data_IF_527448789435
#
_entry.id   IF_527448789435
#
_cell.length_a   1.000
_cell.length_b   1.000
_cell.length_c   1.000
_cell.angle_alpha   90.00
_cell.angle_beta   90.00
_cell.angle_gamma   90.00
#
_symmetry.space_group_name_H-M   'P 1'
#
loop_
_entity.id
_entity.type
_entity.pdbx_description
1 polymer ?
#
# COMPACT_ATOMS: atom_id res chain seq x y z
N UNK A 1 -23.83 -7.79 -3.32
CA UNK A 1 -22.64 -7.80 -4.60
C UNK A 1 -22.81 -8.20 -5.88
N UNK A 2 -22.69 -6.96 -6.60
CA UNK A 2 -22.77 -6.75 -7.80
C UNK A 2 -21.62 -7.46 -9.17
N UNK A 3 -21.34 -8.71 -9.81
CA UNK A 3 -20.51 -9.06 -10.12
C UNK A 3 -20.96 -8.41 -12.04
N UNK A 4 -20.52 -7.79 -12.43
CA UNK A 4 -20.67 -7.93 -13.84
C UNK A 4 -19.15 -8.26 -14.58
N UNK A 5 -19.33 -9.34 -15.69
CA UNK A 5 -19.14 -9.64 -17.04
C UNK A 5 -18.64 -8.74 -18.22
N UNK A 6 -17.90 -7.98 -18.69
CA UNK A 6 -17.91 -7.57 -20.05
C UNK A 6 -17.07 -8.56 -21.14
N UNK A 7 -17.45 -8.87 -22.06
CA UNK A 7 -16.94 -9.15 -22.75
C UNK A 7 -16.35 -8.31 -24.52
N UNK A 8 -15.38 -8.28 -25.01
CA UNK A 8 -14.90 -7.66 -26.13
C UNK A 8 -14.61 -5.82 -25.82
N UNK A 9 -14.26 -6.00 -24.71
CA UNK A 9 -13.67 -4.53 -24.17
C UNK A 9 -12.15 -5.04 -24.19
N UNK A 10 -11.04 -3.50 -24.62
CA UNK A 10 -9.90 -3.56 -24.36
C UNK A 10 -9.77 -2.78 -23.06
N UNK A 11 -8.01 -2.50 -23.06
CA UNK A 11 -7.60 -1.47 -21.97
C UNK A 11 -8.10 -0.21 -21.91
N UNK A 12 -8.43 0.71 -23.31
CA UNK A 12 -8.94 1.83 -23.12
C UNK A 12 -10.13 2.07 -22.66
N UNK A 13 -11.16 1.24 -22.79
CA UNK A 13 -12.57 0.94 -22.92
C UNK A 13 -12.72 0.94 -21.63
N UNK A 14 -11.97 -0.23 -20.92
CA UNK A 14 -12.07 -0.80 -19.77
C UNK A 14 -11.89 0.72 -18.18
N UNK A 15 -10.61 1.33 -18.27
CA UNK A 15 -10.12 2.36 -18.12
C UNK A 15 -11.51 3.41 -18.05
N UNK A 16 -12.04 3.65 -19.61
CA UNK A 16 -13.14 4.62 -19.00
C UNK A 16 -14.26 4.72 -18.84
N UNK A 17 -14.14 2.99 -18.12
CA UNK A 17 -15.50 2.49 -17.55
C UNK A 17 -15.42 2.64 -16.40
N UNK A 18 -14.35 2.40 -15.50
CA UNK A 18 -13.52 2.67 -14.45
C UNK A 18 -14.00 3.87 -13.80
N UNK A 19 -13.28 5.13 -14.68
CA UNK A 19 -13.86 6.32 -14.67
C UNK A 19 -15.37 6.70 -14.92
N UNK A 20 -16.34 6.26 -15.41
CA UNK A 20 -17.50 5.99 -14.93
C UNK A 20 -18.27 5.86 -14.05
N UNK A 21 -18.19 4.59 -13.66
CA UNK A 21 -18.32 3.99 -12.32
C UNK A 21 -17.99 5.30 -11.21
N UNK A 22 -16.66 5.11 -10.97
CA UNK A 22 -16.07 6.03 -10.10
C UNK A 22 -16.92 7.52 -10.28
N UNK A 23 -17.16 8.36 -10.70
CA UNK A 23 -18.06 9.18 -11.60
C UNK A 23 -19.62 9.17 -10.80
N UNK A 24 -19.89 8.05 -11.18
CA UNK A 24 -21.52 8.04 -11.04
C UNK A 24 -21.69 7.52 -9.52
N UNK A 25 -21.43 6.81 -9.21
CA UNK A 25 -20.93 6.65 -7.61
C UNK A 25 -20.40 7.12 -6.12
N UNK A 26 -19.66 8.69 -6.85
CA UNK A 26 -19.02 9.46 -6.01
C UNK A 26 -19.61 10.02 -4.87
N UNK A 27 -20.88 10.12 -5.15
CA UNK A 27 -22.04 10.66 -4.10
C UNK A 27 -22.59 9.73 -3.16
N UNK A 28 -22.32 8.66 -3.34
CA UNK A 28 -22.52 7.40 -2.45
C UNK A 28 -21.73 7.33 -1.20
N UNK A 29 -20.23 7.75 -1.80
CA UNK A 29 -19.76 7.61 -0.61
C UNK A 29 -18.75 6.00 -0.07
N UNK A 30 -19.81 4.55 -0.40
CA UNK A 30 -19.56 3.33 0.13
C UNK A 30 -19.48 2.35 -0.88
N UNK A 31 -18.92 2.90 -1.85
CA UNK A 31 -18.86 1.65 -2.68
C UNK A 31 -17.35 0.88 -2.97
N UNK A 32 -17.19 -0.13 -3.13
CA UNK A 32 -16.22 -0.48 -3.39
C UNK A 32 -16.23 -1.94 -4.56
N UNK A 33 -15.68 -1.50 -5.52
CA UNK A 33 -15.61 -2.15 -6.64
C UNK A 33 -13.82 -2.91 -7.07
N UNK A 34 -13.61 -4.33 -7.44
CA UNK A 34 -12.92 -4.85 -8.01
C UNK A 34 -12.74 -5.26 -9.62
N UNK A 35 -12.05 -5.22 -10.21
CA UNK A 35 -11.66 -5.11 -11.41
C UNK A 35 -11.00 -6.54 -11.98
N UNK A 36 -11.06 -6.98 -12.48
CA UNK A 36 -10.17 -7.87 -13.05
C UNK A 36 -8.72 -7.29 -14.33
N UNK A 37 -7.68 -7.95 -14.49
CA UNK A 37 -7.06 -7.79 -16.22
C UNK A 37 -8.10 -7.77 -16.94
N UNK A 38 -7.56 -7.45 -18.27
CA UNK A 38 -8.49 -7.52 -19.66
C UNK A 38 -7.79 -9.34 -19.82
N UNK A 39 -8.80 -10.60 -20.23
CA UNK A 39 -8.19 -11.65 -19.99
C UNK A 39 -9.03 -12.50 -21.62
N UNK A 40 -8.83 -13.40 -21.72
CA UNK A 40 -9.89 -14.41 -22.85
C UNK A 40 -10.86 -14.82 -22.50
N UNK A 41 -12.10 -14.68 -23.16
CA UNK A 41 -13.35 -15.40 -22.90
C UNK A 41 -13.07 -16.65 -22.21
N UNK A 42 -12.58 -17.76 -22.40
CA UNK A 42 -12.12 -18.79 -21.55
C UNK A 42 -11.71 -18.78 -20.06
N UNK A 43 -11.05 -17.19 -19.61
CA UNK A 43 -10.93 -17.45 -18.67
C UNK A 43 -11.65 -16.82 -17.64
N UNK A 44 -12.27 -16.83 -17.94
CA UNK A 44 -14.06 -16.40 -16.81
C UNK A 44 -13.70 -16.18 -15.48
N UNK A 45 -13.28 -17.68 -15.36
CA UNK A 45 -12.93 -18.09 -13.97
C UNK A 45 -11.86 -17.32 -13.38
N UNK A 46 -10.50 -17.12 -14.09
CA UNK A 46 -9.72 -16.43 -13.21
C UNK A 46 -10.10 -14.78 -13.59
N UNK A 47 -10.70 -14.48 -14.22
CA UNK A 47 -11.45 -12.69 -14.21
C UNK A 47 -12.59 -12.64 -13.23
N UNK A 48 -13.05 -13.25 -12.33
CA UNK A 48 -13.79 -13.23 -11.37
C UNK A 48 -12.76 -13.29 -10.10
N UNK A 49 -11.96 -14.37 -10.15
CA UNK A 49 -10.94 -14.62 -9.20
C UNK A 49 -10.57 -13.55 -9.01
N UNK A 50 -9.59 -12.43 -9.98
CA UNK A 50 -8.94 -11.73 -9.91
C UNK A 50 -9.61 -10.33 -9.45
N UNK A 51 -11.12 -10.06 -10.11
CA UNK A 51 -11.81 -8.75 -9.68
C UNK A 51 -11.98 -9.32 -7.76
N UNK A 52 -12.30 -10.77 -7.49
CA UNK A 52 -12.79 -10.86 -5.90
C UNK A 52 -11.66 -10.25 -5.40
N UNK A 53 -9.91 -10.54 -5.80
CA UNK A 53 -9.21 -10.28 -4.87
C UNK A 53 -8.84 -8.51 -5.13
N UNK A 54 -9.20 -7.88 -6.10
CA UNK A 54 -8.83 -6.52 -6.03
C UNK A 54 -10.24 -6.19 -5.16
N UNK A 55 -11.06 -6.23 -5.05
CA UNK A 55 -12.26 -6.15 -3.71
C UNK A 55 -12.04 -6.18 -2.82
N UNK A 56 -11.11 -7.60 -2.22
CA UNK A 56 -10.87 -7.59 -1.00
C UNK A 56 -9.48 -6.83 -0.49
N UNK A 57 -8.66 -6.49 -1.16
CA UNK A 57 -7.52 -5.07 -1.02
C UNK A 57 -8.44 -4.07 -0.89
N UNK A 58 -9.45 -3.99 -1.04
CA UNK A 58 -10.37 -2.46 -0.72
C UNK A 58 -10.93 -2.52 0.37
N UNK A 59 -11.70 -4.28 0.71
CA UNK A 59 -11.83 -4.16 1.99
C UNK A 59 -10.46 -4.35 2.91
N UNK A 60 -9.79 -5.09 2.77
CA UNK A 60 -8.59 -5.08 3.63
C UNK A 60 -8.21 -3.52 4.11
N UNK A 61 -7.98 -2.72 3.22
CA UNK A 61 -7.77 -1.46 3.32
C UNK A 61 -8.66 -0.74 4.36
N UNK A 62 -10.25 -1.19 4.64
CA UNK A 62 -11.09 -0.08 4.68
C UNK A 62 -11.17 0.85 3.85
N UNK A 63 -10.95 0.79 2.02
CA UNK A 63 -10.79 1.92 1.67
C UNK A 63 -12.22 1.63 0.44
N UNK A 64 -13.16 2.65 0.06
CA UNK A 64 -14.15 3.00 -0.91
C UNK A 64 -13.44 3.18 -2.35
N UNK A 65 -13.66 2.47 -3.62
CA UNK A 65 -13.40 3.37 -4.48
C UNK A 65 -13.20 1.84 -5.79
N UNK A 66 -12.25 2.19 -6.63
CA UNK A 66 -12.03 0.96 -7.62
C UNK A 66 -10.36 0.48 -7.41
N UNK A 67 -10.56 -0.55 -7.79
CA UNK A 67 -9.27 -1.39 -7.79
C UNK A 67 -8.84 -1.95 -8.59
N UNK A 68 -7.91 -2.06 -9.04
CA UNK A 68 -7.79 -2.85 -10.72
C UNK A 68 -6.78 -4.29 -10.11
N UNK A 69 -6.99 -5.38 -10.59
CA UNK A 69 -6.24 -6.67 -10.05
C UNK A 69 -4.51 -6.24 -10.52
N UNK A 70 -4.30 -5.51 -11.62
CA UNK A 70 -2.67 -5.07 -11.85
C UNK A 70 -2.53 -4.22 -11.14
N UNK A 71 -3.07 -3.10 -10.67
CA UNK A 71 -2.35 -2.22 -10.15
C UNK A 71 -2.73 -2.92 -8.39
N UNK A 72 -3.14 -3.84 -7.95
CA UNK A 72 -3.19 -4.22 -6.86
C UNK A 72 -2.02 -4.92 -5.63
N UNK A 73 -1.06 -5.29 -6.58
CA UNK A 73 0.33 -4.81 -6.40
C UNK A 73 0.66 -5.86 -5.10
N UNK A 74 1.45 -5.79 -4.47
CA UNK A 74 2.03 -6.39 -2.92
C UNK A 74 0.81 -6.47 -2.16
N UNK A 75 -0.40 -5.81 -2.23
CA UNK A 75 -2.01 -5.52 -1.14
C UNK A 75 -2.48 -6.92 -1.05
N UNK A 76 -2.27 -7.84 -2.02
CA UNK A 76 -2.65 -8.78 -2.16
C UNK A 76 -2.58 -10.25 -1.27
N UNK A 77 -1.29 -9.71 -0.61
CA UNK A 77 -0.31 -11.15 0.37
C UNK A 77 -1.32 -10.62 1.55
N UNK A 78 -1.89 -9.25 1.73
CA UNK A 78 -2.63 -9.28 3.11
C UNK A 78 -3.98 -9.62 2.97
N UNK A 79 -4.70 -9.51 1.84
CA UNK A 79 -6.21 -9.82 1.89
C UNK A 79 -6.92 -10.99 3.24
N UNK A 80 -6.24 -11.68 3.28
CA UNK A 80 -6.25 -12.89 4.85
C UNK A 80 -6.03 -12.17 6.09
N UNK A 81 -5.74 -11.32 6.11
CA UNK A 81 -5.14 -10.72 7.86
C UNK A 81 -6.50 -9.49 7.75
N UNK A 82 -7.29 -9.36 9.37
CA UNK A 82 -7.79 -7.66 9.28
C UNK A 82 -7.22 -6.65 9.25
N UNK A 83 -7.71 -5.61 9.17
CA UNK A 83 -6.74 -4.32 9.33
C UNK A 83 -6.18 -4.30 10.37
N UNK A 84 -6.34 -5.06 12.01
CA UNK A 84 -6.32 -4.58 13.29
C UNK A 84 -5.47 -5.61 12.76
N UNK A 85 -5.09 -7.16 12.49
CA UNK A 85 -4.01 -7.60 13.00
C UNK A 85 -2.85 -7.35 12.42
N UNK A 86 -2.76 -6.16 11.09
CA UNK A 86 -1.99 -5.63 10.12
C UNK A 86 -1.56 -4.43 11.15
N UNK A 87 -2.14 -3.87 11.80
CA UNK A 87 -2.00 -2.68 12.46
C UNK A 87 -1.43 -3.06 13.78
N UNK A 88 -1.71 -4.32 14.37
CA UNK A 88 -0.44 -4.80 15.50
C UNK A 88 0.55 -5.19 15.16
N UNK A 89 1.05 -6.07 13.71
CA UNK A 89 2.18 -6.04 13.30
C UNK A 89 2.79 -4.81 12.85
N UNK A 90 2.28 -3.63 12.60
CA UNK A 90 3.11 -2.48 12.49
C UNK A 90 3.43 -1.79 13.74
N UNK A 91 2.51 -1.93 14.92
CA UNK A 91 3.11 -1.27 16.27
C UNK A 91 3.78 -2.21 16.82
N UNK A 92 3.93 -3.46 16.40
CA UNK A 92 5.17 -4.40 17.34
C UNK A 92 6.48 -4.21 16.74
N UNK A 93 6.48 -3.99 15.66
CA UNK A 93 8.29 -3.59 14.84
C UNK A 93 8.08 -1.83 15.39
N UNK A 94 7.32 -0.81 15.10
CA UNK A 94 7.50 0.54 14.35
C UNK A 94 6.83 1.15 16.23
N UNK A 95 6.65 1.02 16.80
CA UNK A 95 6.36 1.90 18.28
C UNK A 95 7.17 2.56 18.73
N UNK A 96 8.35 2.10 18.82
CA UNK A 96 9.26 2.70 19.44
C UNK A 96 9.81 4.04 18.32
N UNK A 97 8.97 4.64 17.56
CA UNK A 97 9.26 5.50 16.17
C UNK A 97 8.32 6.13 15.67
N UNK A 98 7.07 5.74 16.24
CA UNK A 98 5.64 6.40 16.15
C UNK A 98 5.51 7.36 17.26
N UNK A 99 4.99 8.01 16.78
CA UNK A 99 4.18 9.98 17.74
C UNK A 99 3.19 9.04 19.01
N UNK A 100 2.53 10.05 19.48
CA UNK A 100 1.68 10.14 20.26
C UNK A 100 0.67 9.98 19.76
N UNK A 101 -0.28 8.93 19.79
CA UNK A 101 -1.90 8.99 18.76
C UNK A 101 -0.98 7.68 17.94
N UNK A 102 -0.06 7.09 17.45
CA UNK A 102 0.44 6.01 16.24
C UNK A 102 0.34 6.58 15.22
N UNK A 103 0.82 7.85 15.17
CA UNK A 103 1.11 8.93 13.88
C UNK A 103 2.53 7.85 13.36
N UNK A 104 2.80 8.12 12.29
CA UNK A 104 4.15 8.14 11.55
C UNK A 104 5.25 9.50 12.23
N UNK A 105 6.06 9.21 13.30
CA UNK A 105 7.09 10.00 13.41
C UNK A 105 8.34 10.14 12.78
N UNK A 106 8.68 11.29 13.18
CA UNK A 106 9.89 11.90 12.03
C UNK A 106 11.05 11.05 11.95
N UNK A 107 11.18 10.00 12.25
CA UNK A 107 11.89 8.63 12.32
C UNK A 107 11.57 8.03 11.23
N UNK A 108 9.87 7.33 11.07
CA UNK A 108 9.29 6.58 9.97
C UNK A 108 9.46 7.69 8.87
N UNK A 109 9.22 8.71 9.15
CA UNK A 109 8.81 9.90 7.95
C UNK A 109 10.16 9.52 6.95
N UNK A 110 11.33 9.52 7.91
CA UNK A 110 13.03 9.52 7.22
C UNK A 110 12.66 8.65 6.19
N UNK A 111 12.57 7.11 6.99
CA UNK A 111 12.65 6.01 6.71
C UNK A 111 11.87 5.87 5.19
N UNK A 112 10.94 6.03 4.75
CA UNK A 112 9.81 5.99 3.98
C UNK A 112 10.24 6.85 3.05
N UNK A 113 10.97 7.95 3.57
CA UNK A 113 11.65 9.19 2.33
C UNK A 113 12.76 8.54 1.70
N UNK A 114 13.62 7.36 2.26
CA UNK A 114 14.69 6.81 2.23
C UNK A 114 14.68 5.67 1.29
N UNK A 115 13.52 5.12 1.83
CA UNK A 115 13.19 3.97 0.89
C UNK A 115 12.14 4.38 -1.23
N UNK A 116 11.88 5.62 -0.69
CA UNK A 116 11.53 6.26 -2.17
C UNK A 116 12.42 6.91 -2.56
N UNK A 117 13.49 6.78 -2.28
CA UNK A 117 14.88 7.65 -2.91
C UNK A 117 15.44 6.30 -3.21
N UNK A 118 14.95 5.10 -3.17
CA UNK A 118 16.25 3.96 -4.05
C UNK A 118 17.49 4.08 -2.33
N UNK A 119 17.50 4.23 -1.23
CA UNK A 119 18.29 4.23 -0.44
C UNK A 119 19.67 5.50 -0.76
N UNK A 120 18.89 6.77 -1.64
CA UNK A 120 19.89 7.85 -1.60
C UNK A 120 20.31 8.23 -0.40
N UNK A 121 21.40 8.14 0.19
CA UNK A 121 21.56 9.34 1.28
C UNK A 121 21.25 10.93 1.25
N UNK A 122 21.90 11.08 -0.18
CA UNK A 122 21.70 12.52 -1.47
C UNK A 122 20.58 12.75 -1.01
N UNK A 123 20.25 12.35 -2.42
CA UNK A 123 18.66 12.46 -2.54
C UNK A 123 17.64 12.49 -1.48
N UNK A 124 17.68 11.75 -0.79
CA UNK A 124 16.83 11.86 0.52
C UNK A 124 17.20 13.27 1.30
N UNK A 125 18.08 13.33 1.74
CA UNK A 125 18.68 14.73 2.35
C UNK A 125 18.15 16.19 1.81
N UNK A 126 18.48 16.02 0.20
CA UNK A 126 17.58 17.08 -0.66
C UNK A 126 16.54 17.19 -0.82
N UNK A 127 15.44 16.16 -0.84
CA UNK A 127 14.20 15.82 -0.72
C UNK A 127 13.71 15.91 0.45
N UNK A 128 14.19 16.04 2.02
CA UNK A 128 13.50 16.40 3.37
C UNK A 128 14.43 17.68 3.81
N UNK A 129 14.79 18.68 3.01
CA UNK A 129 15.78 19.87 3.30
C UNK A 129 16.61 19.74 4.62
N UNK A 130 17.31 18.60 4.53
CA UNK A 130 18.54 18.56 5.52
C UNK A 130 19.87 17.70 5.20
N UNK A 131 20.58 18.64 6.18
CA UNK A 131 22.02 17.21 5.94
C UNK A 131 21.84 15.90 5.44
N UNK A 132 22.75 15.85 4.83
CA UNK A 132 23.24 14.34 4.90
C UNK A 132 23.66 13.62 5.98
N UNK A 133 24.25 13.88 6.85
CA UNK A 133 25.21 13.86 8.18
C UNK A 133 23.69 13.62 9.27
N UNK A 134 22.53 14.84 9.04
CA UNK A 134 21.47 14.76 10.08
C UNK A 134 20.72 13.28 9.52
N UNK A 135 20.82 13.11 8.33
CA UNK A 135 19.88 11.83 7.59
C UNK A 135 20.39 10.61 7.95
N UNK A 136 21.69 10.69 8.19
CA UNK A 136 22.56 9.48 8.37
C UNK A 136 22.41 9.22 10.29
N UNK A 137 22.26 10.19 11.19
CA UNK A 137 21.81 10.24 12.59
C UNK A 137 20.25 9.65 12.79
N UNK A 138 19.71 10.23 12.33
CA UNK A 138 17.72 9.43 11.91
C UNK A 138 17.99 8.01 11.66
N UNK A 139 18.29 7.59 10.69
CA UNK A 139 18.60 6.43 9.98
C UNK A 139 19.29 5.27 11.34
N UNK A 140 20.31 6.10 11.78
CA UNK A 140 21.28 5.33 13.10
C UNK A 140 20.26 5.01 14.20
N UNK A 141 19.50 6.28 14.36
CA UNK A 141 18.60 6.50 15.84
C UNK A 141 16.95 5.31 15.27
N UNK A 142 16.90 5.35 14.07
CA UNK A 142 15.89 4.54 14.19
C UNK A 142 15.91 2.84 13.86
N UNK A 143 17.20 2.63 13.19
CA UNK A 143 18.09 1.11 13.80
C UNK A 143 18.03 0.65 15.00
N UNK A 144 18.81 1.77 15.84
CA UNK A 144 18.80 1.52 17.31
C UNK A 144 17.76 1.48 17.96
N UNK A 145 16.67 2.29 17.93
CA UNK A 145 15.49 2.01 18.03
C UNK A 145 14.46 0.78 18.20
N UNK A 146 14.41 0.53 16.92
CA UNK A 146 13.93 -0.82 16.32
C UNK A 146 14.66 -2.16 16.75
N UNK A 147 15.90 -2.05 16.85
CA UNK A 147 16.47 -2.95 16.64
C UNK A 147 16.81 -3.99 15.02
N UNK A 148 16.31 -3.08 14.23
CA UNK A 148 16.36 -3.81 13.18
C UNK A 148 17.63 -2.60 11.88
N UNK A 149 17.81 -3.62 10.94
CA UNK A 149 19.15 -3.03 10.24
C UNK A 149 18.49 -2.86 8.80
N UNK A 150 18.91 -1.71 8.06
CA UNK A 150 18.22 -1.29 6.66
C UNK A 150 19.41 -2.39 5.62
N UNK A 151 20.51 -2.69 6.64
CA UNK A 151 21.74 -3.60 6.04
C UNK A 151 21.75 -5.09 5.56
N UNK A 152 20.76 -5.69 6.51
CA UNK A 152 20.41 -6.58 6.57
C UNK A 152 18.96 -7.31 5.32
N UNK A 153 19.72 -8.08 4.73
CA UNK A 153 18.03 -8.39 3.77
C UNK A 153 16.78 -8.32 3.92
N UNK A 154 16.70 -9.49 5.13
CA UNK A 154 15.51 -9.60 5.52
C UNK A 154 14.90 -8.83 6.55
N UNK A 155 15.18 -8.03 7.17
CA UNK A 155 14.86 -6.91 8.31
C UNK A 155 14.60 -5.64 7.41
N UNK A 156 15.36 -5.77 5.75
CA UNK A 156 15.15 -5.11 4.77
C UNK A 156 13.77 -4.89 4.27
N UNK A 157 13.52 -5.88 4.11
CA UNK A 157 12.24 -6.67 3.46
C UNK A 157 11.11 -6.11 4.55
N UNK A 158 11.29 -6.14 5.51
CA UNK A 158 10.18 -6.56 6.93
C UNK A 158 9.98 -5.33 7.17
N UNK A 159 11.06 -4.02 7.16
CA UNK A 159 10.83 -2.52 7.63
C UNK A 159 10.24 -1.76 6.23
N UNK A 160 10.67 -2.32 4.90
CA UNK A 160 9.98 -1.95 3.43
C UNK A 160 8.54 -1.84 3.74
N UNK A 161 8.11 -3.41 4.10
CA UNK A 161 6.77 -3.75 3.82
C UNK A 161 6.10 -3.10 5.22
N UNK A 162 6.25 -2.97 6.31
CA UNK A 162 6.01 -2.57 7.25
C UNK A 162 5.69 -0.53 7.07
N UNK A 163 6.32 -0.14 6.53
CA UNK A 163 6.75 1.28 5.92
C UNK A 163 5.30 1.27 4.51
N UNK A 164 5.19 0.70 3.91
CA UNK A 164 4.48 0.44 3.07
C UNK A 164 2.58 0.33 3.76
N UNK A 165 2.70 -0.88 4.26
CA UNK A 165 1.64 -0.72 5.22
C UNK A 165 0.94 -0.02 6.10
N UNK A 166 1.98 0.84 6.62
CA UNK A 166 2.21 1.85 7.44
C UNK A 166 0.74 3.27 7.25
N UNK A 167 0.92 3.86 5.62
CA UNK A 167 0.41 4.41 4.80
C UNK A 167 -1.13 4.26 4.80
N UNK A 168 -1.24 2.91 5.25
CA UNK A 168 -2.86 2.32 4.79
C UNK A 168 -3.44 2.47 6.71
N UNK A 169 -3.04 1.97 7.15
CA UNK A 169 -3.27 1.32 8.58
C UNK A 169 -2.91 2.21 10.03
N UNK A 170 -2.09 2.98 9.57
CA UNK A 170 -1.67 3.79 11.05
C UNK A 170 -2.71 5.42 10.42
N UNK A 171 -3.21 5.44 9.73
CA UNK A 171 -4.33 6.92 9.18
C UNK A 171 -5.68 6.93 9.54
#
# INVERSE_FOLDING_TARGET
MITLIIFDMNEQKLFALEEKVIARYQQDKLYKVGVSSVLRRQEVITSIKQANTALDVLKTRNKSGVMSFRHSGIDRLFIKHTPEELKDFILDLFSPVLEENNKPGILLVTIICFLKNRQSAVNTAEEMGIHVNTLYQRIKKFETLTGLSLNNADEFIMIALTCHMSRFYLS
#
